data_IF_516108214965
#
_entry.id   IF_516108214965
#
_cell.length_a   1.000
_cell.length_b   1.000
_cell.length_c   1.000
_cell.angle_alpha   90.00
_cell.angle_beta   90.00
_cell.angle_gamma   90.00
#
_symmetry.space_group_name_H-M   'P 1'
#
loop_
_entity.id
_entity.type
_entity.pdbx_description
1 polymer ?
#
# COMPACT_ATOMS: atom_id res chain seq x y z
N UNK A 1 33.67 -31.95 41.43
CA UNK A 1 33.08 -30.75 41.35
C UNK A 1 31.45 -30.81 40.58
N UNK A 2 31.47 -29.66 40.72
CA UNK A 2 29.45 -30.01 40.94
C UNK A 2 28.78 -29.49 39.36
N UNK A 3 27.29 -30.37 39.52
CA UNK A 3 26.49 -29.91 38.74
C UNK A 3 25.87 -28.82 38.24
N UNK A 4 25.43 -28.24 36.83
CA UNK A 4 24.51 -27.30 37.13
C UNK A 4 24.14 -27.15 35.59
N UNK A 5 22.93 -27.36 34.73
CA UNK A 5 21.66 -27.32 34.26
C UNK A 5 21.56 -25.87 33.84
N UNK A 6 21.14 -26.32 32.61
CA UNK A 6 19.70 -25.66 31.40
C UNK A 6 19.87 -23.79 31.62
N UNK A 7 19.69 -23.46 30.59
CA UNK A 7 18.53 -22.08 30.16
C UNK A 7 18.58 -22.29 28.61
N UNK A 8 17.71 -22.51 28.45
CA UNK A 8 16.94 -22.33 27.21
C UNK A 8 16.36 -21.15 27.07
N UNK A 9 17.19 -19.70 26.44
CA UNK A 9 16.28 -18.80 26.62
C UNK A 9 15.61 -18.69 25.57
N UNK A 10 14.20 -19.21 25.19
CA UNK A 10 13.00 -19.21 24.41
C UNK A 10 12.82 -17.42 24.59
N UNK A 11 13.50 -16.43 24.03
CA UNK A 11 12.73 -15.20 23.72
C UNK A 11 11.55 -15.24 23.21
N UNK A 12 10.77 -14.84 23.68
CA UNK A 12 9.46 -14.59 23.25
C UNK A 12 10.04 -13.09 22.96
N UNK A 13 10.23 -12.78 21.78
CA UNK A 13 9.71 -11.79 21.40
C UNK A 13 8.09 -10.64 21.27
N UNK A 14 8.06 -9.86 22.05
CA UNK A 14 6.27 -9.45 22.35
C UNK A 14 5.87 -9.23 20.91
N UNK A 15 4.98 -9.26 20.45
CA UNK A 15 4.19 -8.43 19.18
C UNK A 15 4.95 -6.93 19.51
N UNK A 16 5.85 -7.12 18.43
CA UNK A 16 6.46 -5.53 18.09
C UNK A 16 4.99 -4.68 17.74
N UNK A 17 4.22 -3.84 18.95
CA UNK A 17 4.36 -2.76 18.83
C UNK A 17 5.14 -2.27 18.66
N UNK A 18 5.60 -2.23 17.25
CA UNK A 18 6.56 -0.80 16.71
C UNK A 18 5.35 -0.11 16.23
N UNK A 19 5.25 0.81 17.33
CA UNK A 19 4.64 2.15 16.84
C UNK A 19 6.36 2.74 16.15
N UNK A 20 5.72 2.36 15.01
CA UNK A 20 6.97 2.23 13.90
C UNK A 20 6.67 3.72 12.96
N UNK A 21 7.34 4.99 14.24
CA UNK A 21 7.27 6.42 13.27
C UNK A 21 6.65 6.22 11.82
N UNK A 22 4.91 6.45 12.26
CA UNK A 22 4.35 6.38 11.13
C UNK A 22 4.49 7.54 9.83
N UNK A 23 5.41 7.36 9.03
CA UNK A 23 5.91 8.10 8.05
C UNK A 23 5.17 8.22 7.27
N UNK A 24 4.43 9.62 6.51
CA UNK A 24 3.35 9.47 6.12
C UNK A 24 3.76 9.34 4.90
N UNK A 25 2.64 8.49 3.40
CA UNK A 25 3.18 8.50 2.34
C UNK A 25 3.48 10.05 1.82
N UNK A 26 4.61 9.97 0.93
CA UNK A 26 5.33 11.13 0.70
C UNK A 26 4.81 10.50 -1.02
N UNK A 27 3.98 11.82 -1.30
CA UNK A 27 3.43 11.40 -3.11
C UNK A 27 4.40 12.57 -3.78
N UNK A 28 4.99 11.99 -4.79
CA UNK A 28 5.46 12.97 -5.26
C UNK A 28 4.68 13.47 -6.41
N UNK A 29 4.36 12.49 -7.17
CA UNK A 29 3.57 13.07 -8.42
C UNK A 29 1.70 11.97 -8.01
N UNK A 30 0.76 12.44 -8.91
CA UNK A 30 -0.56 11.99 -8.65
C UNK A 30 -1.29 12.62 -10.30
N UNK A 31 -1.23 11.41 -10.88
CA UNK A 31 -1.81 11.89 -12.18
C UNK A 31 -3.18 10.92 -12.16
N UNK A 32 -4.60 11.01 -12.75
CA UNK A 32 -5.81 10.60 -13.27
C UNK A 32 -5.98 11.49 -14.35
N UNK A 33 -6.36 10.02 -15.86
CA UNK A 33 -6.78 9.92 -17.08
C UNK A 33 -7.81 9.14 -17.02
N UNK A 34 -8.40 9.48 -18.07
CA UNK A 34 -9.68 8.49 -18.77
C UNK A 34 -9.47 7.15 -19.42
N UNK A 35 -9.57 6.64 -19.59
CA UNK A 35 -9.12 5.68 -20.43
C UNK A 35 -10.29 4.71 -21.46
N UNK A 36 -10.95 4.79 -22.32
CA UNK A 36 -12.12 4.58 -22.66
C UNK A 36 -13.11 5.96 -21.59
N UNK A 37 -14.54 4.96 -21.81
CA UNK A 37 -15.67 5.47 -21.33
C UNK A 37 -15.76 4.86 -19.85
N UNK A 38 -15.32 3.97 -19.57
CA UNK A 38 -15.62 3.41 -18.37
C UNK A 38 -14.41 2.75 -17.64
N UNK A 39 -13.07 3.11 -18.03
CA UNK A 39 -11.85 3.34 -16.97
C UNK A 39 -11.39 4.57 -16.61
N UNK A 40 -11.10 4.60 -15.55
CA UNK A 40 -10.02 5.78 -14.73
C UNK A 40 -8.48 5.22 -14.82
N UNK A 41 -7.36 5.81 -15.52
CA UNK A 41 -6.22 5.05 -15.12
C UNK A 41 -5.77 6.36 -13.97
N UNK A 42 -4.83 5.59 -12.77
CA UNK A 42 -4.64 6.46 -11.91
C UNK A 42 -3.46 6.19 -11.90
N UNK A 43 -2.06 7.16 -11.92
CA UNK A 43 -0.71 6.99 -11.70
C UNK A 43 -0.31 7.86 -10.50
N UNK A 44 -0.02 6.70 -9.41
CA UNK A 44 0.93 7.66 -8.33
C UNK A 44 2.51 7.16 -7.96
N UNK A 45 3.17 8.08 -7.95
CA UNK A 45 4.48 8.27 -7.98
C UNK A 45 4.69 8.46 -6.45
N UNK A 46 5.40 7.69 -5.46
CA UNK A 46 5.56 8.02 -4.37
C UNK A 46 7.26 7.55 -3.39
N UNK A 47 7.76 8.02 -2.57
CA UNK A 47 8.69 7.47 -1.88
C UNK A 47 8.89 6.30 -1.96
N UNK A 48 9.46 5.30 -1.83
CA UNK A 48 9.94 4.06 -1.27
C UNK A 48 10.20 4.40 0.21
N UNK A 49 9.71 3.73 1.06
CA UNK A 49 10.09 3.55 2.47
C UNK A 49 9.48 2.53 2.57
N UNK A 50 9.98 1.74 3.94
CA UNK A 50 8.71 0.91 4.91
C UNK A 50 7.73 0.75 4.77
N UNK A 51 7.01 -0.16 4.65
CA UNK A 51 5.38 -0.33 4.32
C UNK A 51 4.63 0.52 3.27
N UNK A 52 5.37 1.21 2.43
CA UNK A 52 4.07 1.91 1.91
C UNK A 52 3.50 1.25 1.16
N UNK A 53 4.32 0.33 0.46
CA UNK A 53 3.57 -0.40 -0.55
C UNK A 53 1.82 -1.27 0.39
N UNK A 54 2.14 -1.76 1.92
CA UNK A 54 1.09 -1.75 2.30
C UNK A 54 0.24 -0.77 2.60
N UNK A 55 0.53 0.27 3.07
CA UNK A 55 -0.39 1.34 3.66
C UNK A 55 -0.93 1.88 2.40
N UNK A 56 -0.39 1.92 1.17
CA UNK A 56 -1.34 2.58 0.14
C UNK A 56 -2.31 1.20 -0.83
N UNK A 57 -2.11 -0.02 -0.29
CA UNK A 57 -3.03 -1.17 -0.42
C UNK A 57 -3.87 -1.00 0.44
N UNK A 58 -4.37 -0.30 1.75
CA UNK A 58 -4.97 -0.42 2.89
C UNK A 58 -5.61 0.57 2.36
N UNK A 59 -5.40 1.98 2.11
CA UNK A 59 -5.97 3.00 1.35
C UNK A 59 -6.59 2.62 0.18
N UNK A 60 -6.56 1.46 -0.79
CA UNK A 60 -7.35 1.34 -2.03
C UNK A 60 -8.12 0.44 -1.81
N UNK A 61 -8.16 -0.21 -0.88
CA UNK A 61 -8.96 -1.41 -0.10
C UNK A 61 -10.02 -0.51 0.62
N UNK A 62 -9.67 0.93 1.69
CA UNK A 62 -10.85 1.39 1.93
C UNK A 62 -12.03 2.38 1.14
N UNK A 63 -11.06 2.68 0.24
CA UNK A 63 -11.98 3.23 -0.50
C UNK A 63 -12.94 2.50 -1.48
N UNK A 64 -12.92 1.30 -1.58
CA UNK A 64 -13.55 0.18 -2.23
C UNK A 64 -14.23 0.65 -3.76
N UNK A 65 -12.86 0.67 -4.35
CA UNK A 65 -12.60 1.21 -5.74
C UNK A 65 -12.88 -0.06 -6.67
N UNK A 66 -13.25 0.19 -7.59
CA UNK A 66 -13.04 -1.35 -8.76
C UNK A 66 -12.21 -1.05 -9.31
N UNK A 67 -11.12 -1.44 -8.83
CA UNK A 67 -9.58 -2.08 -9.36
C UNK A 67 -9.71 -3.04 -10.38
N UNK A 68 -9.64 -3.12 -11.62
CA UNK A 68 -9.53 -3.92 -13.15
C UNK A 68 -8.49 -4.54 -12.88
N UNK A 69 -6.87 -3.98 -12.74
CA UNK A 69 -5.69 -3.69 -12.56
C UNK A 69 -4.75 -3.05 -12.28
N UNK A 70 -4.26 -3.43 -10.77
CA UNK A 70 -2.96 -2.37 -10.92
C UNK A 70 -1.58 -3.32 -10.95
N UNK A 71 -0.94 -1.95 -10.98
CA UNK A 71 0.77 -2.41 -11.36
C UNK A 71 1.84 -1.92 -10.26
N UNK A 72 2.50 -2.34 -9.52
CA UNK A 72 3.50 -1.83 -8.45
C UNK A 72 4.70 -1.63 -9.18
N UNK A 73 5.51 -1.01 -9.76
CA UNK A 73 6.49 -1.05 -9.97
C UNK A 73 8.06 0.10 -9.23
N UNK A 74 8.39 -0.87 -8.70
CA UNK A 74 9.60 -0.78 -7.54
C UNK A 74 11.09 0.06 -8.32
N UNK A 75 11.25 1.11 -8.12
CA UNK A 75 12.49 1.67 -8.02
C UNK A 75 13.48 2.17 -6.53
N UNK A 76 14.82 2.75 -6.70
CA UNK A 76 15.67 2.36 -5.59
C UNK A 76 14.89 3.35 -4.71
N UNK A 77 14.59 4.63 -5.48
CA UNK A 77 14.29 6.21 -3.99
C UNK A 77 12.65 5.90 -4.30
N UNK A 78 11.79 5.34 -5.27
CA UNK A 78 10.33 5.46 -5.62
C UNK A 78 9.59 4.73 -5.93
N UNK A 79 8.50 4.47 -5.62
CA UNK A 79 7.66 3.76 -6.42
C UNK A 79 6.83 4.26 -7.22
N UNK A 80 6.29 3.68 -8.21
CA UNK A 80 5.35 3.67 -8.97
C UNK A 80 4.01 3.00 -9.23
N UNK A 81 2.75 3.26 -9.12
CA UNK A 81 2.17 2.82 -8.71
C UNK A 81 0.83 3.27 -9.94
N UNK A 82 0.27 2.22 -10.39
CA UNK A 82 -0.98 2.15 -12.14
C UNK A 82 -1.78 1.73 -11.38
N UNK A 83 -3.10 2.04 -11.49
CA UNK A 83 -4.50 1.50 -11.48
C UNK A 83 -5.66 1.85 -12.87
N UNK A 84 -5.85 1.02 -13.26
CA UNK A 84 -6.88 1.01 -13.71
C UNK A 84 -8.48 0.39 -12.70
N UNK A 85 -9.33 1.64 -12.99
CA UNK A 85 -10.47 1.72 -11.80
C UNK A 85 -11.73 2.12 -12.72
N UNK A 86 -12.60 0.68 -12.60
CA UNK A 86 -13.65 0.91 -13.54
C UNK A 86 -14.55 1.91 -12.78
N UNK A 87 -15.16 2.89 -13.55
CA UNK A 87 -16.21 3.82 -13.49
C UNK A 87 -17.69 3.08 -13.26
N UNK A 88 -17.95 3.34 -11.80
CA UNK A 88 -19.52 2.52 -11.88
C UNK A 88 -20.29 4.26 -12.02
N UNK A 89 -21.34 3.63 -12.67
CA UNK A 89 -22.28 5.23 -12.95
C UNK A 89 -23.81 4.64 -12.00
N UNK A 90 -24.26 5.26 -10.91
CA UNK A 90 -25.45 5.22 -10.08
C UNK A 90 -25.95 6.23 -10.60
N UNK A 91 -27.47 6.20 -10.80
CA UNK A 91 -28.60 7.43 -10.95
C UNK A 91 -27.88 8.78 -11.83
N UNK A 92 -26.83 8.41 -12.92
CA UNK A 92 -26.24 9.28 -14.04
C UNK A 92 -24.87 9.59 -13.42
N UNK A 93 -24.78 9.13 -12.63
CA UNK A 93 -23.25 10.35 -11.63
C UNK A 93 -22.25 9.04 -11.91
N UNK A 94 -21.14 9.45 -12.14
CA UNK A 94 -19.90 9.08 -12.18
C UNK A 94 -19.38 9.01 -11.55
N UNK A 95 -18.76 7.50 -10.24
CA UNK A 95 -18.42 7.26 -9.32
C UNK A 95 -16.89 6.36 -9.42
N UNK A 96 -15.89 6.53 -9.05
CA UNK A 96 -14.87 6.17 -8.51
C UNK A 96 -14.64 5.04 -7.74
#
# INVERSE_FOLDING_TARGET
>A
MSTEKSKKKRIQQSPDTSDSRAFPIEIIELKVSYVGEKIALVSLKCRKRRDTIVKICEVFESLKLNVVTANITAFPETLLKTLFIQKRIENGRVFM
#
